data_IF_534435709588
#
_entry.id   IF_534435709588
#
_cell.length_a   1.000
_cell.length_b   1.000
_cell.length_c   1.000
_cell.angle_alpha   90.00
_cell.angle_beta   90.00
_cell.angle_gamma   90.00
#
_symmetry.space_group_name_H-M   'P 1'
#
loop_
_entity.id
_entity.type
_entity.pdbx_description
1 polymer ?
#
# COMPACT_ATOMS: atom_id res chain seq x y z
N UNK A 1 -8.19 4.11 12.52
CA UNK A 1 -7.31 4.97 12.21
C UNK A 1 -7.02 4.37 10.95
N UNK A 2 -6.20 5.39 9.86
CA UNK A 2 -5.80 4.63 8.65
C UNK A 2 -4.54 4.77 8.62
N UNK A 3 -3.71 3.68 8.11
CA UNK A 3 -1.96 3.72 8.03
C UNK A 3 -1.87 3.77 6.35
N UNK A 4 -0.63 3.89 5.81
CA UNK A 4 -0.41 4.29 4.78
C UNK A 4 0.37 2.82 4.41
N UNK A 5 0.28 2.19 3.39
CA UNK A 5 1.00 0.85 3.24
C UNK A 5 1.11 0.65 1.89
N UNK A 6 1.92 -0.22 1.41
CA UNK A 6 2.39 -0.84 0.33
C UNK A 6 1.25 -2.05 -0.41
N UNK A 7 1.34 -1.76 -1.43
CA UNK A 7 0.31 -2.91 -2.04
C UNK A 7 0.97 -3.24 -3.24
N UNK A 8 0.93 -4.91 -3.54
CA UNK A 8 0.28 -5.65 -5.47
C UNK A 8 -1.06 -6.06 -5.52
N UNK A 9 -0.86 -5.25 -6.24
CA UNK A 9 -2.30 -6.13 -6.61
C UNK A 9 -2.29 -7.34 -8.07
N UNK A 10 -2.64 -8.46 -8.15
CA UNK A 10 -2.49 -9.65 -8.46
C UNK A 10 -3.62 -10.39 -8.37
N UNK A 11 -4.42 -11.32 -9.68
CA UNK A 11 -5.25 -12.04 -9.96
C UNK A 11 -6.04 -11.59 -8.86
N UNK A 12 -6.73 -10.56 -8.55
CA UNK A 12 -8.12 -9.83 -7.69
C UNK A 12 -7.50 -9.76 -6.38
N UNK A 13 -6.84 -9.93 -5.78
CA UNK A 13 -6.35 -9.75 -4.44
C UNK A 13 -4.89 -8.67 -4.41
N UNK A 14 -5.47 -7.95 -3.13
CA UNK A 14 -4.58 -6.89 -2.74
C UNK A 14 -3.29 -7.59 -1.68
N UNK A 15 -2.28 -7.48 -1.64
CA UNK A 15 -1.31 -8.20 -1.13
C UNK A 15 -0.70 -6.79 -0.23
N UNK A 16 -0.69 -7.00 1.06
CA UNK A 16 0.18 -5.85 1.51
C UNK A 16 1.28 -6.72 2.60
N UNK A 17 2.48 -6.31 2.99
CA UNK A 17 3.48 -6.29 3.52
C UNK A 17 3.25 -5.96 4.68
N UNK A 18 3.20 -6.56 6.47
CA UNK A 18 3.60 -5.91 7.76
C UNK A 18 4.17 -6.57 8.68
N UNK A 19 4.43 -6.65 9.83
CA UNK A 19 4.85 -7.25 11.11
C UNK A 19 3.69 -7.73 11.91
N UNK A 20 4.05 -8.77 12.66
CA UNK A 20 2.74 -9.30 13.77
C UNK A 20 3.25 -9.85 14.79
N UNK A 21 3.16 -9.46 15.51
CA UNK A 21 1.85 -8.87 16.34
C UNK A 21 2.01 -7.27 16.51
N UNK A 22 1.04 -6.66 15.32
CA UNK A 22 0.64 -5.08 15.71
C UNK A 22 -0.65 -5.00 15.69
N UNK A 23 -1.39 -3.69 15.89
CA UNK A 23 -2.40 -3.15 16.34
C UNK A 23 -3.40 -3.28 14.85
N UNK A 24 -2.70 -2.88 13.58
CA UNK A 24 -3.34 -3.59 12.59
C UNK A 24 -3.93 -4.94 12.49
N UNK A 25 -3.00 -5.43 12.36
CA UNK A 25 -3.01 -7.39 12.19
C UNK A 25 -4.02 -7.82 13.37
N UNK A 26 -3.97 -7.39 14.76
CA UNK A 26 -4.77 -7.87 15.83
C UNK A 26 -6.31 -7.35 15.55
N UNK A 27 -6.41 -6.17 15.02
CA UNK A 27 -7.53 -5.40 14.29
C UNK A 27 -8.17 -6.53 13.18
N UNK A 28 -7.47 -6.80 12.12
CA UNK A 28 -7.64 -7.70 10.97
C UNK A 28 -8.35 -9.49 11.80
N UNK A 29 -7.65 -10.13 12.36
CA UNK A 29 -7.75 -11.35 13.10
C UNK A 29 -8.72 -11.26 14.22
N UNK A 30 -9.65 -9.90 14.69
CA UNK A 30 -10.61 -9.86 15.28
C UNK A 30 -12.08 -9.19 14.26
N UNK A 31 -11.68 -8.96 13.35
CA UNK A 31 -12.66 -8.52 12.45
C UNK A 31 -12.48 -8.43 10.71
N UNK A 32 -12.45 -9.14 10.24
CA UNK A 32 -11.59 -9.14 8.80
C UNK A 32 -12.33 -7.85 7.93
N UNK A 33 -13.31 -7.47 8.59
CA UNK A 33 -13.12 -6.25 7.31
C UNK A 33 -12.75 -5.02 7.39
N UNK A 34 -12.02 -5.01 6.19
CA UNK A 34 -10.78 -3.61 5.57
C UNK A 34 -12.12 -2.91 4.71
N UNK A 35 -10.86 -1.40 5.10
CA UNK A 35 -11.18 -0.40 3.43
C UNK A 35 -9.61 -0.01 3.16
N UNK A 36 -9.46 -0.37 2.15
CA UNK A 36 -8.29 0.23 1.43
C UNK A 36 -8.88 1.23 0.27
N UNK A 37 -7.71 2.95 0.20
CA UNK A 37 -7.83 4.05 -0.88
C UNK A 37 -6.53 3.95 -1.46
N UNK A 38 -6.52 3.85 -2.42
CA UNK A 38 -5.62 3.93 -3.32
C UNK A 38 -5.69 5.29 -4.27
N UNK A 39 -4.73 6.58 -3.69
CA UNK A 39 -5.53 7.80 -4.29
C UNK A 39 -4.17 8.24 -4.89
N UNK A 40 -4.32 8.94 -6.38
CA UNK A 40 -3.56 9.99 -6.69
C UNK A 40 -3.11 11.25 -6.36
N UNK A 41 -2.15 11.72 -6.23
CA UNK A 41 -2.09 13.30 -5.44
C UNK A 41 -2.16 14.28 -6.21
N UNK A 42 -2.05 13.86 -7.51
CA UNK A 42 -2.06 14.93 -8.87
C UNK A 42 -3.54 15.38 -8.77
N UNK A 43 -3.55 16.65 -9.00
CA UNK A 43 -4.86 17.50 -9.44
C UNK A 43 -4.92 16.98 -10.84
N UNK A 44 -5.92 17.02 -11.90
CA UNK A 44 -7.97 16.64 -10.92
C UNK A 44 -7.13 15.52 -10.50
N UNK A 45 -7.79 14.94 -9.18
CA UNK A 45 -7.64 13.58 -8.36
C UNK A 45 -8.18 12.42 -9.11
N UNK A 46 -7.49 11.21 -8.27
CA UNK A 46 -8.10 10.56 -9.23
C UNK A 46 -8.10 9.51 -7.92
N UNK A 47 -9.13 8.06 -7.55
CA UNK A 47 -8.57 7.87 -6.33
C UNK A 47 -9.72 5.78 -6.53
N UNK A 48 -9.55 5.00 -5.91
CA UNK A 48 -10.24 3.62 -5.81
C UNK A 48 -10.08 3.47 -4.51
N UNK A 49 -11.29 3.22 -3.60
CA UNK A 49 -11.63 3.09 -2.62
C UNK A 49 -12.31 1.01 -2.71
N UNK A 50 -11.88 0.40 -2.08
CA UNK A 50 -11.83 -0.82 -1.96
C UNK A 50 -12.73 -1.40 -0.21
N UNK A 51 -13.67 -2.31 -0.78
CA UNK A 51 -14.12 -2.38 0.74
C UNK A 51 -13.48 -3.93 0.36
N UNK A 52 -13.01 -5.10 1.35
CA UNK A 52 -12.77 -6.36 1.26
C UNK A 52 -12.44 -6.88 2.37
N UNK A 53 -12.10 -8.01 2.48
CA UNK A 53 -12.36 -9.18 3.69
C UNK A 53 -11.09 -9.20 3.91
N UNK A 54 -10.20 -9.05 4.86
CA UNK A 54 -8.63 -9.58 5.18
C UNK A 54 -8.08 -10.87 6.04
N UNK A 55 -7.24 -11.47 5.14
CA UNK A 55 -7.01 -12.47 6.17
C UNK A 55 -5.29 -12.63 6.15
N UNK A 56 -5.10 -12.81 7.24
CA UNK A 56 -2.94 -12.92 7.78
C UNK A 56 -2.59 -14.27 7.31
N UNK A 57 -1.55 -14.02 6.02
CA UNK A 57 -0.94 -15.60 5.37
C UNK A 57 0.49 -15.35 6.46
N UNK A 58 0.66 -16.45 6.69
CA UNK A 58 2.44 -16.59 7.46
C UNK A 58 2.95 -16.85 6.19
N UNK A 59 4.25 -16.49 6.83
CA UNK A 59 5.17 -16.86 5.60
C UNK A 59 6.27 -16.45 5.54
N UNK A 60 7.25 -16.01 6.60
CA UNK A 60 8.42 -15.26 6.78
C UNK A 60 8.77 -14.62 5.29
N UNK A 61 9.34 -15.70 5.16
CA UNK A 61 10.53 -15.78 3.20
C UNK A 61 9.67 -14.87 2.52
N UNK A 62 8.57 -15.38 2.50
CA UNK A 62 7.30 -14.94 1.25
C UNK A 62 7.28 -13.33 1.63
N UNK A 63 6.53 -13.25 2.89
CA UNK A 63 6.43 -11.89 3.18
C UNK A 63 7.64 -10.97 2.71
N UNK A 64 8.88 -11.30 3.30
CA UNK A 64 10.37 -10.60 2.87
C UNK A 64 10.18 -10.84 1.03
N UNK A 65 10.17 -11.58 0.47
CA UNK A 65 10.06 -11.41 -0.96
C UNK A 65 9.01 -10.10 -1.52
N UNK A 66 8.10 -10.41 -1.25
CA UNK A 66 6.75 -9.67 -1.18
C UNK A 66 7.60 -8.11 -1.10
N UNK A 67 8.23 -8.01 -0.08
CA UNK A 67 8.37 -6.42 0.73
C UNK A 67 9.78 -5.80 -0.04
N UNK A 68 10.40 -6.67 -0.40
CA UNK A 68 11.47 -6.50 -1.83
C UNK A 68 10.47 -6.01 -2.88
N UNK A 69 10.01 -6.91 -3.28
CA UNK A 69 8.90 -6.50 -5.03
C UNK A 69 8.52 -5.16 -4.72
N UNK A 70 7.74 -4.73 -3.47
CA UNK A 70 7.23 -3.61 -3.36
C UNK A 70 8.44 -2.32 -2.78
N UNK A 71 9.62 -2.70 -2.23
CA UNK A 71 10.14 -1.58 -2.33
C UNK A 71 11.09 -1.08 -3.65
N UNK A 72 11.25 -2.25 -4.39
CA UNK A 72 11.42 -1.84 -6.05
C UNK A 72 10.38 -1.08 -6.51
N UNK A 73 9.32 -1.49 -6.47
CA UNK A 73 8.45 -0.79 -6.94
C UNK A 73 8.47 0.66 -6.56
N UNK A 74 8.12 0.92 -5.50
CA UNK A 74 8.06 2.46 -4.58
C UNK A 74 9.13 3.59 -4.75
N UNK A 75 10.21 2.67 -4.19
CA UNK A 75 11.82 3.61 -4.38
C UNK A 75 12.32 3.39 -5.24
N UNK A 76 12.55 2.33 -5.95
CA UNK A 76 13.22 1.90 -7.41
C UNK A 76 13.96 0.90 -6.90
N UNK A 77 14.94 0.49 -8.01
CA UNK A 77 16.11 -0.83 -7.82
C UNK A 77 17.03 -0.97 -6.51
N UNK A 78 17.85 0.49 -6.87
CA UNK A 78 18.95 0.74 -5.87
C UNK A 78 18.60 1.02 -4.61
N UNK A 79 17.61 2.50 -4.38
CA UNK A 79 17.09 2.84 -2.93
C UNK A 79 16.18 1.74 -2.56
N UNK A 80 15.12 0.98 -3.10
CA UNK A 80 14.54 0.12 -2.42
C UNK A 80 15.15 -1.08 -1.75
N UNK A 81 16.32 -1.66 -2.41
CA UNK A 81 17.27 -2.70 -1.81
C UNK A 81 18.04 -1.84 -0.82
N UNK A 82 18.29 -0.30 -0.30
CA UNK A 82 18.97 -0.17 0.21
C UNK A 82 18.19 0.15 1.31
N UNK A 83 16.90 0.39 0.78
CA UNK A 83 15.59 0.83 2.26
C UNK A 83 15.25 -0.52 2.70
N UNK A 84 15.27 -2.04 2.43
CA UNK A 84 14.93 -3.39 3.01
C UNK A 84 16.00 -3.48 4.18
N UNK A 85 17.57 -3.46 3.35
CA UNK A 85 18.41 -3.48 4.45
C UNK A 85 18.18 -3.32 5.68
N UNK A 86 18.13 -1.24 5.61
CA UNK A 86 17.77 -0.58 6.64
C UNK A 86 16.79 -1.54 7.44
N UNK A 87 15.50 -1.74 7.07
CA UNK A 87 14.42 -2.26 8.06
C UNK A 87 14.47 -3.53 8.63
N UNK A 88 15.30 -3.95 7.55
CA UNK A 88 15.71 -5.40 8.25
C UNK A 88 16.26 -5.79 9.66
N UNK A 89 17.78 -4.22 9.53
CA UNK A 89 18.49 -3.83 10.61
C UNK A 89 17.91 -3.48 11.84
N UNK A 90 16.54 -2.75 12.07
CA UNK A 90 15.70 -2.54 12.25
C UNK A 90 14.72 -2.81 13.26
N UNK A 91 14.44 -4.05 12.43
CA UNK A 91 13.78 -5.59 12.89
C UNK A 91 14.68 -6.18 14.27
N UNK A 92 15.53 -6.36 14.01
CA UNK A 92 16.69 -7.09 14.79
C UNK A 92 16.96 -6.26 16.04
N UNK A 93 16.70 -5.23 16.32
CA UNK A 93 16.76 -4.33 17.44
C UNK A 93 15.64 -4.22 18.04
N UNK A 94 14.28 -4.34 17.28
CA UNK A 94 13.01 -4.91 18.03
C UNK A 94 12.41 -5.23 19.35
N UNK A 95 12.16 -4.68 20.15
CA UNK A 95 12.08 -5.30 21.27
C UNK A 95 10.68 -6.15 21.31
N UNK A 96 11.20 -7.80 21.23
CA UNK A 96 9.80 -8.72 21.31
C UNK A 96 9.90 -9.64 19.94
N UNK A 97 9.24 -10.75 19.87
CA UNK A 97 9.17 -11.81 18.68
C UNK A 97 8.34 -10.94 17.94
N UNK A 98 8.54 -10.41 16.24
CA UNK A 98 7.87 -9.72 15.49
C UNK A 98 8.32 -10.62 14.32
N UNK A 99 7.15 -11.21 13.46
CA UNK A 99 7.05 -11.80 12.12
C UNK A 99 6.27 -11.06 10.92
N UNK A 100 7.22 -11.28 9.98
CA UNK A 100 6.86 -10.58 8.67
C UNK A 100 5.60 -11.74 8.11
N UNK A 101 4.56 -10.93 7.85
CA UNK A 101 3.05 -11.58 7.40
C UNK A 101 3.12 -11.00 6.28
N UNK A 102 2.02 -11.43 5.81
CA UNK A 102 1.13 -10.94 3.91
C UNK A 102 -0.22 -10.75 4.65
N UNK A 103 -0.85 -9.54 4.53
CA UNK A 103 -2.08 -9.53 4.73
C UNK A 103 -2.79 -9.40 3.17
N UNK A 104 -3.77 -10.49 2.39
CA UNK A 104 -4.61 -10.80 1.71
C UNK A 104 -5.65 -9.91 2.01
N UNK A 105 -6.21 -9.23 0.95
CA UNK A 105 -7.67 -8.60 1.14
C UNK A 105 -8.24 -8.93 -0.59
N UNK A 106 -9.04 -9.87 -0.20
CA UNK A 106 -9.96 -9.68 -1.44
C UNK A 106 -10.98 -9.01 -1.16
N UNK A 107 -11.42 -8.15 -2.67
CA UNK A 107 -12.58 -6.99 -2.65
C UNK A 107 -13.80 -7.51 -3.04
N UNK A 108 -14.54 -6.87 -2.02
CA UNK A 108 -16.10 -7.29 -2.14
C UNK A 108 -16.57 -6.23 -2.64
N UNK A 109 -16.40 -4.69 -2.71
CA UNK A 109 -16.41 -3.62 -3.44
C UNK A 109 -14.99 -2.64 -3.66
N UNK A 110 -15.40 -2.62 -5.14
CA UNK A 110 -14.67 -1.46 -5.66
C UNK A 110 -15.15 -0.06 -6.38
N UNK A 111 -14.70 1.06 -5.73
CA UNK A 111 -15.20 2.17 -6.31
C UNK A 111 -13.82 2.83 -7.06
N UNK A 112 -14.14 3.26 -7.96
CA UNK A 112 -13.25 4.02 -9.07
C UNK A 112 -13.53 5.28 -9.05
N UNK A 113 -13.08 6.78 -9.07
CA UNK A 113 -13.13 7.98 -9.31
C UNK A 113 -12.08 8.67 -10.11
N UNK A 114 -12.25 9.40 -11.30
CA UNK A 114 -11.23 10.32 -11.77
C UNK A 114 -12.28 12.09 -12.14
N UNK A 115 -11.44 12.79 -11.31
CA UNK A 115 -12.08 13.92 -11.45
C UNK A 115 -11.69 14.46 -13.02
N UNK A 116 -10.68 13.94 -13.62
CA UNK A 116 -10.45 14.50 -14.81
C UNK A 116 -11.25 13.81 -16.03
N UNK A 117 -12.22 12.88 -15.99
CA UNK A 117 -12.87 12.26 -16.97
C UNK A 117 -13.59 13.16 -17.89
N UNK A 118 -14.07 14.41 -17.21
CA UNK A 118 -14.82 15.26 -18.03
C UNK A 118 -13.58 16.88 -18.52
N UNK A 119 -12.34 16.36 -18.50
CA UNK A 119 -11.75 17.55 -19.11
C UNK A 119 -11.04 17.29 -20.24
N UNK A 120 -11.05 18.28 -21.04
CA UNK A 120 -9.96 18.01 -22.36
C UNK A 120 -9.08 17.83 -21.94
N UNK A 121 -7.65 17.65 -22.90
CA UNK A 121 -6.61 17.10 -22.66
C UNK A 121 -5.42 18.63 -22.57
N UNK A 122 -6.11 19.71 -23.25
CA UNK A 122 -5.48 20.99 -22.80
C UNK A 122 -6.03 21.36 -21.80
N UNK A 123 -6.86 21.39 -20.93
CA UNK A 123 -7.53 21.72 -20.24
C UNK A 123 -6.78 20.86 -18.70
N UNK A 124 -6.33 19.52 -18.80
CA UNK A 124 -6.12 18.84 -17.96
C UNK A 124 -4.25 18.95 -18.10
N UNK A 125 -3.66 19.40 -18.91
CA UNK A 125 -2.43 19.94 -19.13
C UNK A 125 -2.30 21.20 -18.14
N UNK A 126 -2.96 22.15 -18.45
CA UNK A 126 -2.84 23.31 -18.05
C UNK A 126 -2.81 23.09 -16.61
N UNK A 127 -4.08 22.79 -16.06
CA UNK A 127 -4.41 22.30 -14.43
C UNK A 127 -2.98 21.95 -13.68
N UNK A 128 -2.68 20.33 -14.48
CA UNK A 128 -1.55 20.29 -13.83
C UNK A 128 0.14 20.88 -14.06
N UNK A 129 0.35 21.47 -15.00
CA UNK A 129 1.44 22.47 -15.31
C UNK A 129 1.41 23.56 -13.87
N UNK A 130 0.25 23.71 -13.42
CA UNK A 130 0.69 25.30 -12.61
C UNK A 130 0.85 24.89 -11.18
N UNK A 131 0.71 23.43 -11.01
CA UNK A 131 1.59 23.16 -9.51
C UNK A 131 2.89 23.26 -9.20
N UNK A 132 3.81 24.26 -9.81
CA UNK A 132 5.27 24.86 -9.05
C UNK A 132 4.38 25.51 -8.11
N UNK A 133 5.19 24.72 -6.87
CA UNK A 133 5.02 25.20 -5.44
C UNK A 133 4.03 25.21 -4.68
N UNK A 134 3.65 23.92 -3.90
CA UNK A 134 3.47 24.00 -2.59
C UNK A 134 4.29 24.61 -1.56
N UNK A 135 4.18 25.82 -1.01
CA UNK A 135 5.07 25.81 0.11
C UNK A 135 4.45 25.20 1.58
#
# INVERSE_FOLDING_TARGET
MSTPIWFTYRDGIFLLHTAHPLPKTQAILKNDRVCLVIQDERPPYRYVSVRGRARLRPGPEEALRLYEEQARTYYGPLTGRAYIRYAQRLKQTSPGRIEDVIIEVTPTKIVAMSYSDALNPATLLALRAFRTVKL
#
